data_IF_123647887891
#
_entry.id   IF_123647887891
#
_cell.length_a   1.000
_cell.length_b   1.000
_cell.length_c   1.000
_cell.angle_alpha   90.00
_cell.angle_beta   90.00
_cell.angle_gamma   90.00
#
_symmetry.space_group_name_H-M   'P 1'
#
loop_
_entity.id
_entity.type
_entity.pdbx_description
1 polymer ?
#
# COMPACT_ATOMS: atom_id res chain seq x y z
N UNK A 1 7.58 -5.73 42.38
CA UNK A 1 7.46 -5.08 41.62
C UNK A 1 7.08 -5.37 40.00
N UNK A 2 5.57 -5.91 39.63
CA UNK A 2 5.19 -6.39 38.20
C UNK A 2 5.32 -5.69 37.27
N UNK A 3 5.40 -5.99 36.40
CA UNK A 3 5.71 -4.98 34.91
C UNK A 3 4.05 -4.45 34.39
N UNK A 4 3.52 -3.75 34.55
CA UNK A 4 2.26 -3.58 34.17
C UNK A 4 1.85 -3.64 32.60
N UNK A 5 2.97 -3.42 31.61
CA UNK A 5 2.39 -4.16 30.59
C UNK A 5 2.62 -5.49 29.63
N UNK A 6 3.15 -6.28 30.83
CA UNK A 6 3.03 -7.71 30.83
C UNK A 6 1.69 -8.39 29.98
N UNK A 7 0.15 -7.45 30.57
CA UNK A 7 -0.98 -8.61 30.71
C UNK A 7 -1.55 -8.66 28.72
N UNK A 8 -1.08 -7.16 27.81
CA UNK A 8 -1.52 -6.85 26.47
C UNK A 8 -1.16 -7.82 25.18
N UNK A 9 -0.71 -8.69 25.58
CA UNK A 9 -0.24 -9.62 24.40
C UNK A 9 -1.06 -10.40 23.94
N UNK A 10 -2.49 -10.60 24.05
CA UNK A 10 -3.47 -11.36 23.01
C UNK A 10 -4.61 -10.73 22.28
N UNK A 11 -4.48 -10.44 21.41
CA UNK A 11 -5.28 -9.89 20.54
C UNK A 11 -5.63 -10.99 19.88
N UNK A 12 -7.20 -11.66 19.48
CA UNK A 12 -7.28 -12.75 18.32
C UNK A 12 -6.53 -12.80 16.88
N UNK A 13 -6.34 -13.57 16.39
CA UNK A 13 -6.12 -13.96 15.29
C UNK A 13 -6.71 -13.52 14.30
N UNK A 14 -7.09 -11.73 13.47
CA UNK A 14 -7.13 -11.31 12.80
C UNK A 14 -7.50 -12.38 11.62
N UNK A 15 -9.37 -12.51 11.09
CA UNK A 15 -9.72 -13.68 9.91
C UNK A 15 -8.40 -13.69 8.95
N UNK A 16 -7.99 -14.99 8.89
CA UNK A 16 -6.51 -15.10 8.40
C UNK A 16 -7.18 -14.32 6.69
N UNK A 17 -6.05 -14.06 6.36
CA UNK A 17 -5.85 -13.78 4.72
C UNK A 17 -6.69 -14.62 3.86
N UNK A 18 -7.40 -14.48 3.30
CA UNK A 18 -8.29 -15.55 2.33
C UNK A 18 -6.76 -15.53 1.48
N UNK A 19 -6.46 -16.55 0.51
CA UNK A 19 -5.46 -16.24 -0.53
C UNK A 19 -5.17 -15.40 -1.73
N UNK A 20 -4.97 -14.59 -2.21
CA UNK A 20 -5.22 -13.50 -3.13
C UNK A 20 -5.63 -14.58 -4.45
N UNK A 21 -6.69 -15.04 -4.48
CA UNK A 21 -8.00 -15.40 -5.88
C UNK A 21 -7.86 -14.14 -6.54
N UNK A 22 -6.86 -13.72 -7.62
CA UNK A 22 -6.45 -12.72 -8.42
C UNK A 22 -8.38 -12.29 -8.69
N UNK A 23 -8.71 -11.02 -7.93
CA UNK A 23 -9.69 -10.32 -8.01
C UNK A 23 -9.87 -10.08 -9.58
N UNK A 24 -8.99 -10.57 -10.76
CA UNK A 24 -9.64 -10.45 -11.95
C UNK A 24 -10.95 -10.81 -12.47
N UNK A 25 -11.79 -9.64 -12.58
CA UNK A 25 -13.34 -9.68 -12.84
C UNK A 25 -14.18 -9.45 -11.76
N UNK A 26 -13.89 -7.97 -12.10
CA UNK A 26 -14.64 -6.77 -11.76
C UNK A 26 -14.09 -5.30 -12.09
N UNK A 27 -13.50 -4.80 -13.17
CA UNK A 27 -12.89 -3.60 -13.54
C UNK A 27 -14.40 -2.67 -13.82
N UNK A 28 -14.99 -2.45 -12.74
CA UNK A 28 -16.20 -1.04 -13.12
C UNK A 28 -15.25 -0.06 -13.20
N UNK A 29 -15.37 0.10 -14.89
CA UNK A 29 -14.36 1.08 -15.37
C UNK A 29 -15.20 2.88 -15.43
N UNK A 30 -14.92 2.86 -14.50
CA UNK A 30 -15.00 4.72 -14.20
C UNK A 30 -14.54 5.22 -15.47
N UNK A 31 -15.34 5.62 -15.76
CA UNK A 31 -15.65 6.92 -16.54
C UNK A 31 -13.87 8.18 -17.07
N UNK A 32 -13.92 7.73 -15.45
CA UNK A 32 -12.24 8.40 -15.14
C UNK A 32 -11.19 8.17 -15.20
N UNK A 33 -10.84 6.32 -15.66
CA UNK A 33 -9.67 5.45 -15.71
C UNK A 33 -9.31 5.79 -17.04
N UNK A 34 -8.31 5.81 -17.11
CA UNK A 34 -7.37 6.23 -18.47
C UNK A 34 -6.36 4.91 -17.89
N UNK A 35 -5.62 4.93 -19.14
CA UNK A 35 -4.77 3.52 -19.89
C UNK A 35 -3.10 3.59 -18.67
N UNK A 36 -2.66 5.43 -18.52
CA UNK A 36 -1.99 5.63 -17.40
C UNK A 36 -2.58 5.19 -15.39
N UNK A 37 -3.72 5.56 -15.62
CA UNK A 37 -4.01 5.01 -14.16
C UNK A 37 -4.33 3.69 -14.25
N UNK A 38 -4.93 2.93 -15.00
CA UNK A 38 -4.83 1.35 -14.97
C UNK A 38 -3.55 1.02 -14.77
N UNK A 39 -2.60 1.57 -15.71
CA UNK A 39 -0.89 0.85 -15.47
C UNK A 39 -0.95 1.43 -14.08
N UNK A 40 -0.95 2.22 -13.44
CA UNK A 40 -0.78 2.56 -11.53
C UNK A 40 -1.72 1.31 -11.10
N UNK A 41 -2.85 1.16 -11.07
CA UNK A 41 -3.24 0.24 -10.29
C UNK A 41 -2.78 -1.51 -10.80
N UNK A 42 -2.59 -1.27 -11.41
CA UNK A 42 -1.89 -3.22 -11.92
C UNK A 42 -0.61 -2.90 -11.25
N UNK A 43 0.28 -2.07 -11.27
CA UNK A 43 1.49 -2.11 -10.74
C UNK A 43 1.51 -2.25 -9.52
N UNK A 44 0.74 -1.31 -8.85
CA UNK A 44 0.23 -1.66 -7.45
C UNK A 44 -0.11 -2.28 -6.85
N UNK A 45 -1.19 -3.38 -7.49
CA UNK A 45 -1.47 -4.65 -7.09
C UNK A 45 -0.18 -6.15 -7.41
N UNK A 46 0.04 -5.91 -8.33
CA UNK A 46 1.68 -6.40 -8.63
C UNK A 46 2.24 -6.56 -7.66
N UNK A 47 2.47 -5.12 -7.23
CA UNK A 47 4.03 -5.18 -5.80
C UNK A 47 2.96 -5.80 -4.76
N UNK A 48 2.03 -4.83 -4.74
CA UNK A 48 1.35 -5.53 -3.35
C UNK A 48 1.02 -7.46 -3.09
N UNK A 49 0.93 -8.49 -4.10
CA UNK A 49 0.74 -9.60 -4.20
C UNK A 49 1.76 -10.34 -4.25
N UNK A 50 3.47 -9.54 -5.02
CA UNK A 50 4.33 -10.07 -4.56
C UNK A 50 5.36 -9.79 -3.64
N UNK A 51 5.08 -8.64 -3.02
CA UNK A 51 6.08 -8.15 -1.75
C UNK A 51 5.55 -7.70 -0.63
N UNK A 52 4.41 -7.51 -0.43
CA UNK A 52 3.59 -7.62 0.70
C UNK A 52 2.57 -8.48 1.30
N UNK A 53 1.66 -8.95 0.35
CA UNK A 53 0.75 -10.21 0.77
C UNK A 53 1.59 -11.61 1.29
N UNK A 54 2.99 -11.69 1.28
CA UNK A 54 3.54 -12.64 1.71
C UNK A 54 4.34 -12.88 3.17
N UNK A 55 4.10 -11.53 3.12
CA UNK A 55 4.93 -10.60 4.54
C UNK A 55 4.46 -9.90 5.73
N UNK A 56 2.71 -9.30 5.35
CA UNK A 56 2.05 -8.88 5.78
C UNK A 56 1.55 -9.25 7.41
N UNK A 57 1.22 -10.36 7.56
CA UNK A 57 1.15 -11.11 8.61
C UNK A 57 2.38 -10.63 9.53
N UNK A 58 3.42 -10.82 9.53
CA UNK A 58 5.07 -10.54 10.14
C UNK A 58 4.92 -9.69 10.40
N UNK A 59 4.50 -8.50 9.89
CA UNK A 59 4.58 -6.78 9.92
C UNK A 59 3.82 -6.26 11.13
N UNK A 60 2.83 -7.00 10.98
CA UNK A 60 1.64 -6.93 12.00
C UNK A 60 1.59 -7.23 13.50
N UNK A 61 2.35 -8.27 13.36
CA UNK A 61 3.02 -8.76 14.48
C UNK A 61 3.65 -8.37 15.52
N UNK A 62 5.43 -7.52 14.49
CA UNK A 62 6.38 -6.17 14.71
C UNK A 62 5.45 -4.47 15.04
N UNK A 63 4.69 -4.61 14.39
CA UNK A 63 3.75 -3.49 14.77
C UNK A 63 4.80 -2.28 13.74
N UNK A 64 5.59 -2.77 12.72
CA UNK A 64 5.88 -1.55 11.50
C UNK A 64 6.40 -2.90 10.54
N UNK A 65 5.83 -1.47 9.93
CA UNK A 65 6.62 -1.96 7.83
C UNK A 65 7.93 -1.61 7.86
N UNK A 66 8.62 -2.51 7.13
CA UNK A 66 10.25 -2.19 6.58
C UNK A 66 10.38 -1.09 6.03
N UNK A 67 11.39 -0.27 6.38
CA UNK A 67 11.92 0.57 5.66
C UNK A 67 12.44 0.45 4.16
N UNK A 68 12.89 -0.79 4.24
CA UNK A 68 13.32 -1.36 2.84
C UNK A 68 12.25 -1.59 1.76
N UNK A 69 10.80 -1.72 2.45
CA UNK A 69 9.87 -2.24 1.21
C UNK A 69 9.49 -0.82 0.64
N UNK A 70 9.74 0.69 1.38
CA UNK A 70 9.18 1.96 1.17
C UNK A 70 10.42 2.18 0.08
N UNK A 71 11.73 1.66 0.33
CA UNK A 71 13.08 2.52 -0.10
C UNK A 71 12.80 1.42 -1.81
N UNK A 72 12.24 0.09 -1.86
CA UNK A 72 11.52 -0.86 -2.98
C UNK A 72 11.00 0.10 -3.94
N UNK A 73 9.65 0.70 -2.96
CA UNK A 73 8.63 1.41 -3.83
C UNK A 73 8.98 2.78 -4.05
N UNK A 74 10.00 3.42 -3.27
CA UNK A 74 10.87 4.71 -4.02
C UNK A 74 11.53 4.41 -5.12
N UNK A 75 12.62 3.48 -5.25
CA UNK A 75 13.43 2.63 -6.75
C UNK A 75 12.28 2.81 -7.92
N UNK A 76 10.70 2.27 -7.87
CA UNK A 76 9.90 1.95 -8.31
C UNK A 76 9.31 2.90 -8.81
N UNK A 77 9.37 4.16 -8.80
CA UNK A 77 9.00 5.53 -8.51
C UNK A 77 7.43 5.90 -7.90
N UNK A 78 6.94 4.81 -7.24
CA UNK A 78 5.53 4.39 -6.67
C UNK A 78 5.48 6.17 -5.59
N UNK A 79 6.35 6.20 -5.11
CA UNK A 79 6.19 6.75 -4.01
C UNK A 79 6.39 8.74 -4.30
N UNK A 80 6.08 9.25 -5.56
CA UNK A 80 6.23 10.83 -6.13
C UNK A 80 4.76 10.64 -7.63
N UNK A 81 4.19 10.03 -7.10
CA UNK A 81 3.21 10.33 -8.36
C UNK A 81 2.42 11.44 -8.41
N UNK A 82 2.29 12.44 -7.63
CA UNK A 82 1.83 13.67 -7.95
C UNK A 82 2.72 14.90 -7.76
N UNK A 83 4.08 14.41 -7.58
CA UNK A 83 5.10 15.55 -6.99
C UNK A 83 5.82 15.96 -9.33
N UNK A 84 6.02 17.08 -9.10
CA UNK A 84 6.44 17.38 -10.65
C UNK A 84 7.66 17.21 -11.02
N UNK A 85 7.62 16.88 -12.44
CA UNK A 85 8.49 16.07 -12.80
C UNK A 85 10.07 16.68 -12.59
N UNK A 86 9.87 17.86 -12.85
CA UNK A 86 10.98 18.73 -12.35
C UNK A 86 11.95 18.32 -10.94
N UNK A 87 10.69 17.92 -9.87
CA UNK A 87 11.52 17.16 -8.70
C UNK A 87 11.75 15.33 -8.75
N UNK A 88 11.70 15.23 -9.90
CA UNK A 88 11.97 14.14 -9.85
C UNK A 88 10.34 12.91 -9.63
N UNK A 89 9.24 13.68 -9.66
CA UNK A 89 7.90 12.88 -9.57
C UNK A 89 7.57 12.24 -11.11
N UNK A 90 6.24 12.02 -10.78
CA UNK A 90 5.09 11.78 -12.35
C UNK A 90 4.25 12.71 -12.71
N UNK A 91 4.31 13.73 -12.20
CA UNK A 91 3.06 14.88 -12.40
C UNK A 91 2.12 14.64 -12.48
N UNK A 92 1.10 13.82 -11.99
CA UNK A 92 -0.11 13.56 -12.00
C UNK A 92 -0.88 13.46 -10.93
N UNK A 93 -2.15 13.83 -10.84
CA UNK A 93 -3.38 14.75 -10.31
C UNK A 93 -3.84 13.55 -9.17
N UNK A 94 -4.88 14.20 -8.47
CA UNK A 94 -5.23 13.49 -7.52
C UNK A 94 -6.14 12.17 -7.35
N UNK A 95 -6.41 12.26 -8.88
CA UNK A 95 -7.10 10.58 -9.35
C UNK A 95 -6.25 9.18 -9.14
N UNK A 96 -5.14 9.63 -9.51
CA UNK A 96 -3.73 8.80 -9.26
C UNK A 96 -3.68 8.30 -7.80
N UNK A 97 -3.53 9.50 -7.06
CA UNK A 97 -3.29 8.92 -5.47
C UNK A 97 -4.71 8.16 -5.21
N UNK A 98 -5.89 8.38 -5.83
CA UNK A 98 -7.29 7.70 -5.33
C UNK A 98 -7.01 6.26 -5.67
N UNK A 99 -6.26 6.14 -7.00
CA UNK A 99 -6.22 4.91 -7.50
C UNK A 99 -5.48 3.94 -6.80
N UNK A 100 -4.41 4.42 -6.36
CA UNK A 100 -3.53 4.34 -6.42
C UNK A 100 -3.33 3.22 -4.58
N UNK A 101 -4.24 4.08 -4.12
CA UNK A 101 -4.79 4.34 -2.46
C UNK A 101 -5.67 2.71 -2.84
N UNK A 102 -6.74 2.99 -3.45
CA UNK A 102 -7.47 1.86 -4.14
C UNK A 102 -6.75 0.48 -4.08
N UNK A 103 -5.54 0.10 -5.26
CA UNK A 103 -4.77 -0.79 -5.34
C UNK A 103 -4.10 -1.15 -4.28
N UNK A 104 -3.45 -0.30 -3.08
CA UNK A 104 -3.09 -0.81 -1.75
C UNK A 104 -4.06 -1.43 -1.23
N UNK A 105 -5.05 -1.32 -1.02
CA UNK A 105 -6.18 -2.22 -0.62
C UNK A 105 -6.11 -3.50 -0.79
N UNK A 106 -5.46 -3.86 -1.84
CA UNK A 106 -5.84 -5.41 -2.05
C UNK A 106 -4.54 -5.97 -1.22
N UNK A 107 -3.96 -5.22 -0.33
CA UNK A 107 -2.97 -5.99 0.86
C UNK A 107 -3.98 -6.37 1.76
N UNK A 108 -5.16 -5.99 2.33
CA UNK A 108 -5.87 -6.10 3.30
C UNK A 108 -5.02 -5.59 4.78
N UNK A 109 -3.82 -5.08 4.45
CA UNK A 109 -3.08 -5.11 5.39
C UNK A 109 -3.06 -3.06 5.61
N UNK A 110 -3.95 -2.64 6.47
CA UNK A 110 -4.00 -1.45 7.18
C UNK A 110 -2.77 -0.27 7.36
N UNK A 111 -2.13 -1.38 8.18
CA UNK A 111 -0.76 -0.63 8.85
C UNK A 111 -0.06 -0.15 7.44
N UNK A 112 0.40 -0.97 6.47
CA UNK A 112 0.82 -1.04 5.28
C UNK A 112 0.46 0.18 4.46
N UNK A 113 -0.73 -0.14 4.29
CA UNK A 113 -1.79 0.78 3.09
C UNK A 113 -1.64 2.27 3.60
N UNK A 114 -1.49 2.93 5.18
CA UNK A 114 -1.56 4.08 5.53
C UNK A 114 -0.15 4.61 5.88
N UNK A 115 1.36 3.41 5.90
CA UNK A 115 2.56 4.10 6.31
C UNK A 115 2.74 4.52 4.57
N UNK A 116 2.15 3.86 3.67
CA UNK A 116 2.65 4.66 2.28
C UNK A 116 1.79 6.02 1.81
N UNK A 117 0.48 5.83 2.29
CA UNK A 117 -0.35 7.09 1.87
C UNK A 117 -0.41 8.40 2.74
N UNK A 118 0.30 8.20 3.86
CA UNK A 118 0.90 9.22 5.19
C UNK A 118 2.31 9.74 4.30
N UNK A 119 3.02 8.67 3.11
CA UNK A 119 4.50 9.30 3.28
C UNK A 119 4.02 10.01 1.88
N UNK A 120 2.92 9.27 0.90
CA UNK A 120 2.63 10.08 -0.15
C UNK A 120 1.67 11.24 -0.33
N UNK A 121 1.19 11.44 0.85
CA UNK A 121 -0.39 12.44 0.69
C UNK A 121 -0.13 13.53 1.79
N UNK A 122 0.65 13.21 2.55
CA UNK A 122 0.84 13.82 3.94
C UNK A 122 2.25 14.42 4.21
N UNK A 123 3.16 13.54 3.46
CA UNK A 123 4.64 14.23 4.27
C UNK A 123 5.56 14.03 3.01
N UNK A 124 5.22 13.93 1.57
CA UNK A 124 5.40 14.96 0.62
C UNK A 124 6.02 16.16 0.61
N UNK A 125 6.29 17.16 -0.41
CA UNK A 125 6.30 18.70 -0.10
C UNK A 125 5.52 18.73 -1.31
#
# INVERSE_FOLDING_TARGET
>A
MTDPLATARRRAPIRGAGAPGVLSGMAHRSVYMDDELEAIYDQTVEFVGNEVTPHGDEWELDGMVPREVLARMGGLGMLSLRIPEELGGLGMGMLASAVFSEALGSSTYAGFDVTVLVHTDMAGP
#
